data_IF_848191482181
#
_entry.id   IF_848191482181
#
_cell.length_a   1.000
_cell.length_b   1.000
_cell.length_c   1.000
_cell.angle_alpha   90.00
_cell.angle_beta   90.00
_cell.angle_gamma   90.00
#
_symmetry.space_group_name_H-M   'P 1'
#
loop_
_entity.id
_entity.type
_entity.pdbx_description
1 polymer ?
#
# COMPACT_ATOMS: atom_id res chain seq x y z
N UNK A 1 -11.44 2.61 -25.93
CA UNK A 1 -10.61 0.66 -25.57
C UNK A 1 -11.13 0.63 -23.65
N UNK A 2 -11.12 -0.49 -23.72
CA UNK A 2 -11.05 -1.17 -21.83
C UNK A 2 -9.74 -1.60 -21.86
N UNK A 3 -9.43 -1.08 -20.62
CA UNK A 3 -8.34 -1.50 -19.95
C UNK A 3 -7.95 -2.97 -19.72
N UNK A 4 -6.73 -2.70 -20.36
CA UNK A 4 -6.68 -4.57 -21.17
C UNK A 4 -4.78 -5.21 -20.64
N UNK A 5 -4.26 -4.36 -18.95
CA UNK A 5 -3.17 -4.78 -18.61
C UNK A 5 -3.28 -5.76 -17.44
N UNK A 6 -2.42 -6.70 -17.05
CA UNK A 6 -0.98 -6.36 -18.13
C UNK A 6 -0.95 -7.34 -19.52
N UNK A 7 -0.34 -7.53 -19.71
CA UNK A 7 -0.06 -8.52 -21.17
C UNK A 7 0.07 -9.69 -20.44
N UNK A 8 0.73 -10.84 -21.22
CA UNK A 8 0.63 -12.37 -21.12
C UNK A 8 1.98 -12.28 -20.63
N UNK A 9 2.91 -11.29 -20.58
CA UNK A 9 4.50 -11.58 -20.25
C UNK A 9 4.06 -10.87 -19.03
N UNK A 10 3.27 -9.58 -18.59
CA UNK A 10 3.19 -8.93 -17.36
C UNK A 10 3.72 -8.10 -17.32
N UNK A 11 3.41 -7.13 -18.41
CA UNK A 11 4.28 -5.81 -18.55
C UNK A 11 2.69 -5.25 -19.00
N UNK A 12 3.08 -3.89 -18.15
CA UNK A 12 2.18 -2.97 -18.19
C UNK A 12 2.61 -1.79 -18.98
N UNK A 13 1.86 -2.23 -20.35
CA UNK A 13 3.26 -0.94 -21.18
C UNK A 13 4.78 -1.53 -21.26
N UNK A 14 5.48 -0.46 -20.81
CA UNK A 14 7.00 -1.19 -20.79
C UNK A 14 7.12 -1.76 -19.30
N UNK A 15 6.50 -1.14 -18.57
CA UNK A 15 6.94 -1.41 -16.55
C UNK A 15 6.38 -2.98 -16.69
N UNK A 16 6.95 -3.55 -15.41
CA UNK A 16 6.88 -4.83 -15.17
C UNK A 16 7.55 -6.00 -15.76
N UNK A 17 7.07 -7.41 -15.84
CA UNK A 17 8.23 -8.25 -16.26
C UNK A 17 7.92 -9.06 -14.99
N UNK A 18 9.52 -10.15 -15.50
CA UNK A 18 9.89 -11.21 -14.73
C UNK A 18 11.16 -11.12 -14.57
N UNK A 19 11.93 -10.06 -13.83
CA UNK A 19 13.48 -10.00 -13.75
C UNK A 19 13.73 -10.91 -12.56
N UNK A 20 13.95 -12.29 -12.40
CA UNK A 20 14.09 -12.90 -11.70
C UNK A 20 15.45 -13.73 -11.77
N UNK A 21 15.86 -14.43 -11.21
CA UNK A 21 17.31 -15.63 -11.82
C UNK A 21 16.32 -17.19 -11.82
N UNK A 22 16.81 -17.67 -12.97
CA UNK A 22 16.29 -18.84 -13.32
C UNK A 22 15.97 -20.23 -12.35
N UNK A 23 16.71 -19.82 -11.36
CA UNK A 23 16.42 -20.24 -9.94
C UNK A 23 14.73 -19.98 -9.09
N UNK A 24 14.49 -19.04 -9.91
CA UNK A 24 13.03 -18.54 -9.22
C UNK A 24 11.98 -18.47 -9.87
N UNK A 25 12.42 -18.83 -11.08
CA UNK A 25 11.70 -18.77 -12.54
C UNK A 25 10.31 -19.74 -12.52
N UNK A 26 10.92 -21.00 -11.79
CA UNK A 26 9.63 -22.42 -11.91
C UNK A 26 8.93 -22.01 -10.94
N UNK A 27 8.88 -21.15 -9.76
CA UNK A 27 8.01 -21.10 -8.49
C UNK A 27 7.12 -19.93 -9.09
N UNK A 28 8.00 -18.32 -9.86
CA UNK A 28 6.73 -17.79 -10.28
C UNK A 28 6.06 -17.91 -11.53
N UNK A 29 6.23 -19.05 -12.38
CA UNK A 29 5.31 -19.58 -13.24
C UNK A 29 4.13 -20.84 -12.73
N UNK A 30 4.56 -21.56 -11.73
CA UNK A 30 3.44 -22.27 -10.53
C UNK A 30 2.77 -21.46 -10.35
N UNK A 31 2.90 -20.12 -9.80
CA UNK A 31 2.30 -19.13 -9.02
C UNK A 31 1.39 -18.47 -9.97
N UNK A 32 1.81 -17.75 -11.26
CA UNK A 32 1.00 -17.56 -12.40
C UNK A 32 -0.19 -18.71 -12.78
N UNK A 33 0.32 -19.47 -12.98
CA UNK A 33 -0.48 -20.82 -13.38
C UNK A 33 -1.69 -20.87 -12.27
N UNK A 34 -1.49 -21.11 -10.62
CA UNK A 34 -2.28 -21.47 -9.80
C UNK A 34 -3.16 -20.29 -9.74
N UNK A 35 -3.05 -18.67 -9.95
CA UNK A 35 -3.63 -17.77 -9.51
C UNK A 35 -4.37 -17.49 -10.72
N UNK A 36 -4.44 -17.72 -12.22
CA UNK A 36 -5.12 -17.89 -13.21
C UNK A 36 -6.05 -18.98 -13.20
N UNK A 37 -5.83 -20.19 -12.59
CA UNK A 37 -6.85 -21.11 -12.09
C UNK A 37 -8.18 -20.47 -10.84
N UNK A 38 -6.82 -20.02 -10.12
CA UNK A 38 -8.05 -19.74 -8.98
C UNK A 38 -9.24 -18.35 -9.24
N UNK A 39 -8.99 -17.56 -10.39
CA UNK A 39 -9.58 -16.77 -10.53
C UNK A 39 -10.90 -17.24 -11.32
N UNK A 40 -10.73 -18.76 -12.06
CA UNK A 40 -11.61 -19.38 -12.65
C UNK A 40 -12.77 -20.13 -11.77
N UNK A 41 -11.90 -20.64 -10.35
CA UNK A 41 -12.68 -21.56 -9.53
C UNK A 41 -13.53 -20.68 -8.28
N UNK A 42 -14.93 -21.26 -8.99
CA UNK A 42 -15.72 -20.27 -7.83
C UNK A 42 -15.68 -20.96 -6.21
N UNK A 43 -15.71 -21.83 -6.01
CA UNK A 43 -15.28 -22.26 -4.56
C UNK A 43 -13.62 -21.59 -3.59
N UNK A 44 -13.30 -21.45 -4.98
CA UNK A 44 -11.88 -20.51 -4.22
C UNK A 44 -12.26 -19.17 -4.18
N UNK A 45 -13.38 -18.52 -4.79
CA UNK A 45 -13.96 -16.88 -4.91
C UNK A 45 -14.96 -16.88 -3.96
N UNK A 46 -15.57 -18.09 -3.62
CA UNK A 46 -16.61 -18.22 -2.31
C UNK A 46 -16.05 -18.33 -0.76
N UNK A 47 -14.92 -18.77 -1.05
CA UNK A 47 -14.08 -18.68 0.21
C UNK A 47 -13.28 -17.53 0.32
N UNK A 48 -12.52 -16.79 -0.19
CA UNK A 48 -12.39 -15.67 -0.20
C UNK A 48 -13.34 -14.71 0.66
N UNK A 49 -14.38 -14.55 -0.24
CA UNK A 49 -15.51 -13.79 -0.53
C UNK A 49 -16.27 -14.35 1.31
N UNK A 50 -16.33 -15.20 1.42
CA UNK A 50 -16.59 -15.08 2.70
C UNK A 50 -15.60 -14.84 4.16
N UNK A 51 -14.22 -14.72 3.84
CA UNK A 51 -13.46 -14.69 4.64
C UNK A 51 -13.44 -13.15 4.09
N UNK A 52 -13.68 -12.33 3.67
CA UNK A 52 -13.03 -11.25 3.20
C UNK A 52 -14.67 -10.19 4.21
N UNK A 53 -15.80 -10.97 4.38
CA UNK A 53 -16.97 -10.78 4.59
C UNK A 53 -17.12 -11.07 6.43
N UNK A 54 -16.64 -12.59 6.14
CA UNK A 54 -16.91 -12.80 8.25
C UNK A 54 -15.50 -12.87 9.18
N UNK A 55 -14.45 -12.58 8.42
CA UNK A 55 -13.26 -12.69 9.30
C UNK A 55 -12.68 -10.98 9.12
N UNK A 56 -12.65 -10.46 7.70
CA UNK A 56 -11.91 -9.17 7.82
C UNK A 56 -13.24 -8.26 8.42
N UNK A 57 -14.19 -8.28 8.12
CA UNK A 57 -15.79 -7.54 8.38
C UNK A 57 -16.16 -6.43 7.25
N UNK A 58 -15.83 -7.24 6.05
CA UNK A 58 -16.43 -6.34 4.88
C UNK A 58 -17.56 -6.12 5.02
N UNK A 59 -18.33 -5.47 4.10
CA UNK A 59 -17.84 -4.05 3.99
C UNK A 59 -17.55 -2.98 4.71
N UNK A 60 -16.54 -2.36 4.27
CA UNK A 60 -16.56 -1.06 5.07
C UNK A 60 -16.99 -0.15 4.53
N UNK A 61 -17.17 0.84 5.28
CA UNK A 61 -18.13 1.82 4.85
C UNK A 61 -17.54 3.04 4.15
N UNK A 62 -18.23 3.65 3.14
CA UNK A 62 -17.86 5.30 2.31
C UNK A 62 -18.62 6.07 3.27
N UNK A 63 -17.78 6.77 3.89
CA UNK A 63 -18.23 7.52 5.30
C UNK A 63 -17.61 9.24 4.72
N UNK A 64 -19.02 10.17 4.42
CA UNK A 64 -19.00 11.53 3.87
C UNK A 64 -18.79 12.37 5.37
N UNK A 65 -17.21 12.50 5.16
CA UNK A 65 -16.58 13.12 5.86
C UNK A 65 -17.28 14.94 6.02
N UNK A 66 -18.15 15.00 7.14
CA UNK A 66 -18.85 16.02 6.93
C UNK A 66 -17.71 17.44 7.37
N UNK A 67 -17.56 17.47 8.29
CA UNK A 67 -16.20 17.82 9.14
C UNK A 67 -15.40 18.82 8.16
N UNK A 68 -14.83 17.19 7.73
CA UNK A 68 -13.29 17.27 6.56
C UNK A 68 -13.88 18.33 5.58
N UNK A 69 -15.03 18.29 5.26
CA UNK A 69 -15.39 18.67 4.16
C UNK A 69 -15.53 20.04 4.37
N UNK A 70 -16.35 20.91 5.67
CA UNK A 70 -16.92 21.98 6.20
C UNK A 70 -15.30 22.58 6.04
N UNK A 71 -14.26 22.09 6.78
CA UNK A 71 -13.24 22.69 6.91
C UNK A 71 -12.53 23.21 5.54
N UNK A 72 -12.33 21.85 4.81
CA UNK A 72 -11.79 22.45 3.69
C UNK A 72 -12.62 23.50 2.52
N UNK A 73 -13.80 23.53 2.73
CA UNK A 73 -14.17 24.61 2.11
C UNK A 73 -14.55 24.57 0.55
N UNK A 74 -14.47 23.73 0.42
CA UNK A 74 -14.80 23.14 -1.08
C UNK A 74 -15.54 21.90 -1.27
N UNK A 75 -15.29 20.85 -2.03
CA UNK A 75 -15.50 19.38 -2.85
C UNK A 75 -15.78 18.54 -1.55
N UNK A 76 -16.60 17.97 -1.71
CA UNK A 76 -17.22 16.54 -1.02
C UNK A 76 -16.44 16.00 -0.88
N UNK A 77 -15.65 15.32 0.44
CA UNK A 77 -14.96 14.41 0.57
C UNK A 77 -15.26 13.29 1.46
N UNK A 78 -15.27 11.78 1.02
CA UNK A 78 -15.89 10.76 1.39
C UNK A 78 -14.43 9.70 1.54
N UNK A 79 -14.53 9.35 2.92
CA UNK A 79 -13.03 8.38 3.28
C UNK A 79 -13.78 6.70 3.09
N UNK A 80 -13.10 6.04 2.37
CA UNK A 80 -13.18 4.57 2.38
C UNK A 80 -12.42 4.03 3.48
N UNK A 81 -12.94 3.76 4.22
CA UNK A 81 -12.59 3.34 5.70
C UNK A 81 -11.72 2.20 5.66
N UNK A 82 -10.89 1.85 4.92
CA UNK A 82 -9.87 0.55 5.18
C UNK A 82 -9.20 0.38 6.69
N UNK A 83 -9.16 1.09 7.07
CA UNK A 83 -8.71 1.51 8.72
C UNK A 83 -9.39 0.53 9.83
N UNK A 84 -10.80 -0.05 9.03
CA UNK A 84 -12.04 -0.51 9.91
C UNK A 84 -11.99 -1.87 9.57
N UNK A 85 -10.90 -2.60 8.99
CA UNK A 85 -10.44 -3.97 8.52
C UNK A 85 -10.04 -4.48 10.07
N UNK A 86 -10.36 -6.26 10.21
CA UNK A 86 -9.41 -6.92 10.91
C UNK A 86 -8.11 -6.73 10.60
N UNK A 87 -7.50 -6.57 11.63
CA UNK A 87 -5.81 -5.95 11.50
C UNK A 87 -5.59 -3.96 11.29
N UNK A 88 -6.33 -3.38 11.02
CA UNK A 88 -6.54 -1.87 10.99
C UNK A 88 -6.07 -1.31 9.37
N UNK A 89 -6.04 -2.15 8.25
CA UNK A 89 -5.44 -1.80 7.83
C UNK A 89 -6.09 -2.58 6.36
N UNK A 90 -5.79 -1.60 5.17
CA UNK A 90 -6.13 -2.88 3.85
C UNK A 90 -5.41 -4.42 3.63
N UNK A 91 -4.03 -4.15 4.16
CA UNK A 91 -3.24 -5.27 3.92
C UNK A 91 -3.55 -6.90 3.98
N UNK A 92 -4.84 -7.11 4.99
CA UNK A 92 -5.54 -7.97 5.32
C UNK A 92 -6.02 -8.78 3.73
N UNK A 93 -7.21 -7.91 3.06
CA UNK A 93 -7.12 -7.84 1.67
C UNK A 93 -6.40 -8.50 1.06
N UNK A 94 -5.25 -8.34 0.64
CA UNK A 94 -4.24 -8.98 0.27
C UNK A 94 -4.01 -10.21 0.51
N UNK A 95 -3.47 -9.97 1.79
CA UNK A 95 -2.36 -10.96 2.29
C UNK A 95 -3.39 -12.71 2.66
N UNK A 96 -4.96 -12.02 3.15
CA UNK A 96 -5.86 -13.28 2.84
C UNK A 96 -5.94 -14.08 1.70
N UNK A 97 -5.66 -13.45 0.48
CA UNK A 97 -6.34 -13.69 -1.07
C UNK A 97 -4.53 -14.75 -1.45
N UNK A 98 -3.64 -13.75 -1.08
CA UNK A 98 -2.27 -14.91 -0.81
C UNK A 98 -2.04 -15.78 -0.54
N UNK A 99 -2.14 -15.73 1.13
CA UNK A 99 -2.13 -17.04 1.76
C UNK A 99 -3.02 -18.45 1.55
N UNK A 100 -4.49 -17.99 0.88
CA UNK A 100 -5.28 -18.99 0.83
C UNK A 100 -5.04 -19.81 -1.10
N UNK A 101 -4.08 -18.78 -1.63
CA UNK A 101 -3.79 -19.48 -3.34
C UNK A 101 -2.94 -20.06 -2.47
N UNK A 102 -1.94 -19.93 -1.33
CA UNK A 102 -0.49 -20.86 -1.47
C UNK A 102 -0.75 -22.23 -0.65
N UNK A 103 -2.19 -22.17 -0.03
CA UNK A 103 -2.72 -23.15 0.91
C UNK A 103 -3.00 -24.11 -0.40
N UNK A 104 -3.57 -23.81 -1.21
CA UNK A 104 -4.68 -24.36 -2.69
C UNK A 104 -3.22 -24.94 -3.34
N UNK A 105 -2.02 -24.13 -3.78
CA UNK A 105 -1.09 -24.64 -3.95
C UNK A 105 0.06 -25.68 -2.98
N UNK A 106 -0.42 -25.93 -1.88
CA UNK A 106 0.34 -27.09 -0.97
C UNK A 106 1.14 -26.74 -0.42
N UNK A 107 1.30 -25.21 0.03
CA UNK A 107 3.04 -25.07 0.52
C UNK A 107 2.65 -25.16 2.11
N UNK A 108 3.63 -24.83 2.63
CA UNK A 108 3.38 -25.37 3.85
C UNK A 108 4.12 -23.96 4.90
N UNK A 109 5.14 -23.51 4.41
CA UNK A 109 5.32 -22.54 5.08
C UNK A 109 5.24 -20.76 4.14
N UNK A 110 5.28 -19.79 4.78
CA UNK A 110 5.19 -18.34 4.48
C UNK A 110 5.98 -17.40 4.42
N UNK A 111 6.61 -16.97 3.98
CA UNK A 111 7.33 -15.70 4.47
C UNK A 111 6.94 -14.43 3.71
N UNK A 112 7.09 -13.17 4.41
CA UNK A 112 6.89 -12.57 3.81
C UNK A 112 7.81 -11.16 4.30
N UNK A 113 8.36 -9.55 4.01
CA UNK A 113 8.47 -8.45 4.15
C UNK A 113 7.74 -7.80 4.81
N UNK A 114 8.29 -6.66 5.84
CA UNK A 114 7.76 -5.59 5.92
C UNK A 114 8.22 -4.30 6.42
N UNK A 115 7.91 -3.31 6.30
CA UNK A 115 8.28 -1.83 7.20
C UNK A 115 7.62 -1.61 8.35
N UNK A 116 6.36 -1.01 8.51
CA UNK A 116 5.60 -0.63 9.04
C UNK A 116 4.98 -1.35 10.41
N UNK A 117 4.98 -2.64 9.41
CA UNK A 117 4.83 -3.79 10.21
C UNK A 117 3.38 -4.38 9.61
N UNK A 118 2.60 -3.25 9.37
CA UNK A 118 1.29 -3.81 8.97
C UNK A 118 1.07 -5.26 8.04
N UNK A 119 1.84 -5.13 7.18
CA UNK A 119 1.80 -6.35 6.09
C UNK A 119 2.08 -7.51 6.85
N UNK A 120 3.07 -7.40 7.92
CA UNK A 120 3.53 -8.72 8.02
C UNK A 120 2.71 -9.01 9.36
N UNK A 121 1.86 -8.12 10.23
CA UNK A 121 0.53 -8.52 11.01
C UNK A 121 -0.32 -9.02 10.20
N UNK A 122 -0.56 -8.80 9.04
CA UNK A 122 -1.61 -9.23 8.23
C UNK A 122 -1.54 -10.48 7.93
N UNK A 123 0.12 -10.50 7.62
CA UNK A 123 0.55 -11.85 6.77
C UNK A 123 0.35 -12.96 8.44
N UNK A 124 1.24 -12.73 9.30
CA UNK A 124 1.18 -13.44 10.20
C UNK A 124 -0.61 -13.83 10.57
N UNK A 125 -1.50 -13.17 10.53
CA UNK A 125 -3.05 -13.34 10.58
C UNK A 125 -3.48 -13.93 9.62
N UNK A 126 -3.16 -14.25 8.79
CA UNK A 126 -3.74 -14.95 7.97
C UNK A 126 -2.83 -16.72 7.75
N UNK A 127 -1.84 -16.48 8.09
CA UNK A 127 -0.69 -17.40 8.70
C UNK A 127 -1.81 -18.54 10.07
N UNK A 128 -1.61 -17.78 10.50
CA UNK A 128 -2.01 -18.47 11.68
C UNK A 128 -3.51 -19.24 11.64
N UNK A 129 -4.66 -18.33 10.91
CA UNK A 129 -5.97 -18.64 10.22
C UNK A 129 -5.74 -20.07 9.89
N UNK A 130 -4.45 -20.25 8.76
CA UNK A 130 -4.53 -21.13 7.89
C UNK A 130 -3.62 -22.47 8.30
N UNK A 131 -3.27 -22.15 9.78
CA UNK A 131 -1.81 -22.97 10.52
C UNK A 131 -0.43 -23.50 9.61
N UNK A 132 -0.38 -22.10 9.22
CA UNK A 132 1.40 -22.49 8.27
C UNK A 132 2.49 -21.47 8.89
N UNK A 133 3.11 -22.51 8.93
CA UNK A 133 4.81 -21.57 9.34
C UNK A 133 4.86 -20.53 8.68
N UNK A 134 5.20 -19.53 9.33
CA UNK A 134 5.02 -17.79 9.37
C UNK A 134 7.01 -17.22 9.65
N UNK A 135 7.57 -16.60 8.60
CA UNK A 135 8.64 -15.76 8.42
C UNK A 135 8.62 -14.79 8.34
N UNK A 136 8.63 -13.35 9.21
CA UNK A 136 8.76 -12.59 8.57
C UNK A 136 9.74 -11.50 8.95
N UNK A 137 10.69 -10.66 7.63
CA UNK A 137 11.34 -10.86 7.31
C UNK A 137 11.42 -8.63 7.88
N UNK A 138 12.12 -8.16 8.06
CA UNK A 138 11.60 -6.77 8.85
C UNK A 138 13.16 -6.19 9.01
N UNK A 139 13.32 -5.11 8.37
CA UNK A 139 14.30 -4.03 8.91
C UNK A 139 14.86 -3.78 10.34
N UNK A 140 16.16 -3.86 10.41
CA UNK A 140 16.59 -3.29 12.38
C UNK A 140 15.77 -2.13 12.54
N UNK A 141 16.19 -1.37 11.64
CA UNK A 141 15.15 0.25 11.98
C UNK A 141 13.80 0.19 12.19
N UNK A 142 13.05 -0.34 11.13
CA UNK A 142 11.84 -0.54 11.52
C UNK A 142 11.20 -1.48 12.48
N UNK A 143 12.00 -2.54 12.68
CA UNK A 143 12.31 -3.07 14.18
C UNK A 143 11.62 -2.27 15.26
N UNK A 144 12.95 -1.12 15.30
CA UNK A 144 12.66 -0.60 16.68
C UNK A 144 11.31 0.40 16.27
N UNK A 145 11.49 0.71 15.23
CA UNK A 145 9.78 1.40 14.97
C UNK A 145 8.80 0.92 15.27
N UNK A 146 8.70 0.32 15.21
CA UNK A 146 7.11 -0.50 14.81
C UNK A 146 7.37 -1.86 15.97
N UNK A 147 7.75 -1.55 17.30
CA UNK A 147 7.85 -2.70 18.68
C UNK A 147 6.90 -3.50 18.62
N UNK A 148 5.42 -2.71 18.68
CA UNK A 148 4.61 -3.10 18.99
C UNK A 148 3.69 -4.07 17.87
N UNK A 149 3.65 -3.71 16.83
CA UNK A 149 3.65 -4.71 15.60
C UNK A 149 4.36 -6.09 15.48
N UNK A 150 5.75 -5.75 15.57
CA UNK A 150 6.37 -6.78 16.37
C UNK A 150 6.03 -7.79 16.88
N UNK A 151 5.73 -7.51 18.22
CA UNK A 151 5.38 -8.12 19.41
C UNK A 151 3.60 -8.74 18.71
N UNK A 152 3.13 -7.71 17.63
CA UNK A 152 1.55 -8.81 17.56
C UNK A 152 2.11 -10.00 16.59
N UNK A 153 2.79 -9.26 15.74
CA UNK A 153 3.74 -10.48 14.54
C UNK A 153 3.73 -12.07 15.50
N UNK A 154 5.02 -12.02 16.50
CA UNK A 154 5.19 -13.03 17.50
C UNK A 154 4.02 -13.70 18.41
N UNK A 155 2.86 -12.84 18.69
CA UNK A 155 1.79 -13.60 19.15
C UNK A 155 0.80 -14.13 18.83
N UNK A 156 0.73 -13.78 17.59
CA UNK A 156 -0.02 -14.53 16.12
C UNK A 156 1.27 -15.91 15.74
N UNK A 157 1.86 -15.90 16.20
CA UNK A 157 3.09 -17.58 16.31
C UNK A 157 4.24 -16.98 14.75
N UNK A 158 3.79 -15.90 14.12
CA UNK A 158 4.51 -15.95 12.83
C UNK A 158 6.57 -15.72 13.93
N UNK A 159 7.53 -15.88 13.17
CA UNK A 159 9.05 -15.57 13.24
C UNK A 159 9.30 -14.40 12.90
N UNK A 160 10.01 -13.40 13.35
CA UNK A 160 10.27 -11.90 13.12
C UNK A 160 11.67 -12.23 12.63
N UNK A 161 12.29 -12.19 11.38
CA UNK A 161 13.74 -12.21 11.42
C UNK A 161 14.23 -10.54 11.09
N UNK A 162 14.94 -10.13 11.75
CA UNK A 162 15.67 -8.70 11.97
C UNK A 162 16.97 -8.82 10.79
N UNK A 163 16.87 -7.69 9.47
CA UNK A 163 17.88 -7.68 8.74
C UNK A 163 18.15 -6.27 8.68
N UNK A 164 19.73 -6.63 9.10
CA UNK A 164 21.16 -6.33 9.55
C UNK A 164 21.50 -5.56 8.38
N UNK A 165 21.26 -5.87 7.34
CA UNK A 165 22.23 -5.48 6.06
C UNK A 165 21.92 -4.17 5.43
N UNK A 166 22.52 -3.20 4.93
CA UNK A 166 22.34 -2.47 3.98
C UNK A 166 21.31 -1.10 4.63
N UNK A 167 20.46 -0.47 4.05
CA UNK A 167 19.93 0.66 5.41
C UNK A 167 18.84 0.41 6.47
N UNK A 168 18.77 -1.07 6.36
CA UNK A 168 17.99 -1.84 7.03
C UNK A 168 16.59 -1.31 7.15
N UNK A 169 15.44 -0.77 6.25
CA UNK A 169 14.52 -0.41 6.17
C UNK A 169 13.89 -1.35 4.92
N UNK A 170 12.44 -0.86 4.46
CA UNK A 170 11.98 -1.88 3.75
C UNK A 170 12.50 -2.72 2.43
N UNK A 171 13.16 -2.23 1.66
CA UNK A 171 13.67 -2.15 0.69
C UNK A 171 14.71 -3.51 1.08
N UNK A 172 15.55 -3.67 2.21
CA UNK A 172 16.36 -4.60 2.30
C UNK A 172 15.80 -6.30 3.15
N UNK A 173 14.79 -5.55 3.85
CA UNK A 173 13.51 -6.49 4.32
C UNK A 173 13.14 -7.28 2.83
N UNK A 174 12.74 -6.77 1.42
CA UNK A 174 12.55 -7.52 0.52
C UNK A 174 13.67 -8.30 0.02
N UNK A 175 14.71 -7.81 -0.40
CA UNK A 175 15.96 -8.58 -0.29
C UNK A 175 16.19 -9.68 0.51
N UNK A 176 16.05 -9.92 1.75
CA UNK A 176 16.23 -10.87 2.51
C UNK A 176 15.27 -11.77 2.12
N UNK A 177 13.78 -11.50 2.09
CA UNK A 177 12.75 -12.35 2.11
C UNK A 177 12.96 -13.06 0.49
N UNK A 178 13.35 -12.04 -0.52
CA UNK A 178 13.40 -12.89 -2.04
C UNK A 178 14.62 -13.95 -1.70
N UNK A 179 15.33 -13.54 -1.36
CA UNK A 179 16.87 -14.62 -0.99
C UNK A 179 16.68 -15.91 -0.58
N UNK A 180 15.59 -15.80 1.10
CA UNK A 180 15.34 -16.63 1.51
C UNK A 180 13.91 -17.57 0.71
N UNK A 181 13.17 -16.75 -0.24
CA UNK A 181 12.57 -17.91 -0.73
C UNK A 181 13.38 -18.67 -2.03
N UNK A 182 13.84 -17.87 -2.79
CA UNK A 182 15.38 -18.76 -3.39
C UNK A 182 15.66 -20.07 -3.32
N UNK A 183 16.07 -19.73 -1.56
CA UNK A 183 16.16 -21.20 -0.87
C UNK A 183 15.61 -22.36 -0.30
N UNK A 184 14.12 -21.92 -0.61
CA UNK A 184 13.00 -22.32 -0.09
C UNK A 184 12.02 -22.91 -0.96
N UNK A 185 12.21 -22.58 -2.06
CA UNK A 185 11.09 -22.61 -2.48
C UNK A 185 10.21 -23.98 -3.30
N UNK A 186 10.57 -24.96 -3.01
CA UNK A 186 9.95 -25.92 -3.02
C UNK A 186 8.27 -26.14 -2.14
N UNK A 187 8.62 -26.00 -0.46
CA UNK A 187 7.41 -25.92 0.45
C UNK A 187 7.19 -24.38 1.12
N UNK A 188 7.42 -23.38 0.53
CA UNK A 188 7.73 -21.87 0.95
C UNK A 188 7.05 -21.21 -0.02
N UNK A 189 5.85 -20.32 0.44
CA UNK A 189 5.35 -19.36 -1.02
C UNK A 189 6.28 -17.92 -0.09
N UNK A 190 6.34 -17.05 -1.08
CA UNK A 190 6.38 -15.52 -0.88
C UNK A 190 5.48 -14.81 -0.82
N UNK A 191 4.76 -14.12 0.11
CA UNK A 191 3.60 -13.07 0.15
C UNK A 191 3.74 -11.76 0.07
N UNK A 192 4.13 -11.40 -1.35
CA UNK A 192 4.33 -9.79 -1.75
C UNK A 192 3.36 -8.87 -0.63
N UNK A 193 4.26 -7.73 -0.49
CA UNK A 193 3.00 -6.82 0.50
C UNK A 193 2.24 -5.46 -0.20
N UNK A 194 2.67 -5.57 -1.46
CA UNK A 194 2.16 -4.45 -2.21
C UNK A 194 2.24 -4.91 -3.64
N UNK A 195 1.85 -3.64 -4.86
CA UNK A 195 1.53 -4.03 -6.41
C UNK A 195 2.99 -4.30 -6.88
N UNK A 196 3.98 -4.21 -6.80
CA UNK A 196 5.32 -4.63 -6.93
C UNK A 196 5.56 -5.88 -7.12
N UNK A 197 6.98 -6.05 -7.51
CA UNK A 197 7.79 -7.64 -7.74
C UNK A 197 7.32 -8.25 -9.35
N UNK A 198 7.61 -9.61 -9.45
CA UNK A 198 7.91 -10.09 -10.70
C UNK A 198 6.45 -10.37 -11.00
N UNK A 199 5.96 -10.58 -11.84
CA UNK A 199 4.58 -10.95 -12.52
C UNK A 199 4.66 -12.24 -11.84
N UNK A 200 3.62 -13.03 -11.45
CA UNK A 200 1.94 -12.12 -11.58
C UNK A 200 2.38 -11.05 -10.65
N UNK A 201 2.75 -11.04 -9.19
CA UNK A 201 2.85 -9.96 -8.28
C UNK A 201 1.82 -9.26 -7.82
N UNK A 202 2.20 -8.23 -8.76
CA UNK A 202 1.35 -6.93 -8.94
C UNK A 202 -0.21 -7.29 -9.86
N UNK A 203 -0.22 -8.26 -10.87
CA UNK A 203 -1.73 -8.35 -10.82
C UNK A 203 -2.38 -9.29 -9.38
N UNK A 204 -1.79 -9.95 -8.78
CA UNK A 204 -2.72 -10.48 -7.32
C UNK A 204 -2.83 -9.36 -6.55
N UNK A 205 -1.85 -8.95 -6.26
CA UNK A 205 -2.07 -7.63 -5.50
C UNK A 205 -3.17 -6.61 -6.07
N UNK A 206 -3.14 -5.94 -6.75
CA UNK A 206 -3.93 -5.23 -7.76
C UNK A 206 -5.52 -6.14 -7.42
N UNK A 207 -5.53 -7.33 -7.93
CA UNK A 207 -6.63 -8.15 -8.15
C UNK A 207 -7.25 -7.86 -6.28
N UNK A 208 -6.84 -8.43 -5.40
CA UNK A 208 -7.41 -8.78 -4.19
C UNK A 208 -7.63 -7.39 -3.75
N UNK A 209 -6.59 -6.85 -3.76
CA UNK A 209 -7.02 -5.09 -3.32
C UNK A 209 -8.39 -3.96 -3.59
N UNK A 210 -9.11 -4.73 -5.29
CA UNK A 210 -9.75 -4.32 -6.15
C UNK A 210 -11.20 -4.24 -4.98
N UNK A 211 -10.98 -5.09 -4.48
CA UNK A 211 -12.35 -5.04 -3.70
C UNK A 211 -12.81 -3.75 -2.75
N UNK A 212 -11.49 -3.03 -2.60
CA UNK A 212 -11.60 -1.56 -2.18
C UNK A 212 -12.62 -0.53 -3.21
N UNK A 213 -12.24 -0.41 -4.48
CA UNK A 213 -12.62 0.33 -5.53
C UNK A 213 -14.15 -0.30 -5.63
N UNK A 214 -14.27 -1.31 -5.70
CA UNK A 214 -15.56 -2.20 -6.02
C UNK A 214 -16.55 -2.03 -5.25
N UNK A 215 -16.34 -1.59 -3.63
CA UNK A 215 -17.35 -1.09 -2.97
C UNK A 215 -17.33 -0.15 -2.84
N UNK A 216 -16.12 1.21 -3.00
CA UNK A 216 -16.11 2.56 -3.02
C UNK A 216 -17.20 2.90 -4.23
N UNK A 217 -17.18 2.47 -5.61
CA UNK A 217 -17.98 2.49 -6.60
C UNK A 217 -19.42 2.57 -6.43
N UNK A 218 -19.71 1.28 -5.66
CA UNK A 218 -21.39 0.88 -5.83
C UNK A 218 -21.94 1.93 -4.07
N UNK A 219 -20.44 2.29 -3.31
CA UNK A 219 -21.67 2.80 -1.79
C UNK A 219 -21.65 4.37 -2.19
N UNK A 220 -20.49 4.83 -3.63
CA UNK A 220 -20.62 5.91 -3.98
C UNK A 220 -22.36 6.54 -4.70
N UNK A 221 -22.18 5.80 -5.89
CA UNK A 221 -23.17 5.64 -6.62
C UNK A 221 -24.39 5.55 -5.60
N UNK A 222 -25.18 4.92 -4.60
CA UNK A 222 -26.30 4.08 -4.04
C UNK A 222 -26.13 5.74 -3.45
N UNK A 223 -25.02 6.13 -2.29
CA UNK A 223 -25.31 7.78 -1.72
C UNK A 223 -25.57 9.05 -2.78
N UNK A 224 -25.20 9.02 -3.75
CA UNK A 224 -25.18 9.66 -5.06
C UNK A 224 -25.98 10.08 -6.21
N UNK A 225 -27.27 9.39 -6.19
CA UNK A 225 -28.31 9.23 -7.14
C UNK A 225 -27.63 8.07 -8.43
N UNK A 226 -26.68 7.68 -8.41
CA UNK A 226 -26.24 6.54 -9.87
C UNK A 226 -24.89 7.71 -9.91
N UNK A 227 -24.59 8.55 -9.43
CA UNK A 227 -23.33 9.24 -10.13
C UNK A 227 -22.23 8.86 -9.55
N UNK A 228 -20.63 9.12 -10.63
CA UNK A 228 -19.29 8.61 -10.33
C UNK A 228 -18.76 9.64 -9.45
N UNK A 229 -17.75 9.33 -8.73
CA UNK A 229 -17.04 10.84 -7.86
C UNK A 229 -16.16 11.31 -8.97
N UNK A 230 -15.79 12.91 -8.53
CA UNK A 230 -14.83 13.56 -9.48
C UNK A 230 -13.41 13.46 -9.75
N UNK A 231 -13.39 12.69 -8.46
CA UNK A 231 -11.77 12.17 -8.06
C UNK A 231 -11.70 11.08 -6.80
N UNK A 232 -10.61 10.41 -6.90
CA UNK A 232 -9.96 9.64 -6.21
C UNK A 232 -8.47 10.03 -5.54
N UNK A 233 -8.15 9.36 -4.67
CA UNK A 233 -6.60 10.06 -3.96
C UNK A 233 -6.26 9.15 -3.13
N UNK A 234 -5.84 8.56 -3.07
CA UNK A 234 -4.97 7.29 -2.50
C UNK A 234 -3.42 7.77 -2.05
N UNK A 235 -2.84 7.54 -0.73
CA UNK A 235 -1.26 7.34 -0.82
C UNK A 235 -0.57 6.33 -1.72
N UNK A 236 0.08 6.36 -2.02
CA UNK A 236 1.26 5.39 -2.81
C UNK A 236 3.09 5.43 -1.81
N UNK A 237 3.34 4.19 -1.76
CA UNK A 237 4.63 3.71 -1.61
C UNK A 237 5.10 2.70 -2.90
N UNK A 238 4.30 1.41 -2.52
CA UNK A 238 4.55 0.12 -4.12
C UNK A 238 3.14 0.69 -4.11
N UNK A 239 2.04 0.94 -3.73
CA UNK A 239 0.65 1.67 -4.56
C UNK A 239 -0.14 0.72 -4.41
N UNK A 240 -0.30 -0.29 -3.00
CA UNK A 240 -1.51 -1.48 -3.27
C UNK A 240 -2.64 -0.92 -2.78
N UNK A 241 -2.33 0.14 -1.94
CA UNK A 241 -4.37 0.32 -1.47
C UNK A 241 -4.64 1.53 -2.87
N UNK A 242 -3.59 2.28 -3.48
CA UNK A 242 -3.97 2.86 -4.82
C UNK A 242 -4.87 2.37 -5.94
N UNK A 243 -3.99 1.13 -6.22
CA UNK A 243 -3.95 0.25 -7.31
C UNK A 243 -5.63 -0.40 -6.96
N UNK A 244 -5.34 -0.79 -5.50
CA UNK A 244 -6.86 -1.32 -5.28
C UNK A 244 -7.84 -0.11 -5.26
N UNK A 245 -8.09 1.27 -5.50
CA UNK A 245 -9.27 1.78 -5.19
C UNK A 245 -9.26 2.36 -7.06
N UNK A 246 -8.66 2.76 -7.19
CA UNK A 246 -7.91 3.38 -8.47
C UNK A 246 -8.74 2.31 -9.96
N UNK A 247 -8.50 0.96 -9.91
CA UNK A 247 -8.39 0.11 -10.84
C UNK A 247 -9.88 -0.20 -10.93
N UNK A 248 -10.79 -0.08 -10.40
CA UNK A 248 -12.25 -0.54 -10.51
C UNK A 248 -12.80 0.51 -11.10
N UNK A 249 -12.05 1.79 -11.56
CA UNK A 249 -12.42 3.00 -12.05
C UNK A 249 -11.38 3.34 -13.68
N UNK A 250 -10.93 2.38 -13.61
CA UNK A 250 -9.85 2.82 -14.60
C UNK A 250 -10.56 3.13 -16.05
N UNK A 251 -11.54 2.63 -16.58
CA UNK A 251 -12.16 2.64 -17.56
C UNK A 251 -13.32 3.94 -17.66
N UNK A 252 -13.56 4.70 -16.34
CA UNK A 252 -14.22 5.47 -15.88
C UNK A 252 -13.42 7.13 -16.35
N UNK A 253 -13.54 7.73 -17.66
CA UNK A 253 -12.25 8.22 -17.95
C UNK A 253 -12.75 9.74 -16.89
N UNK A 254 -14.02 10.24 -16.34
CA UNK A 254 -14.47 11.19 -15.98
C UNK A 254 -13.98 11.28 -14.52
N UNK A 255 -13.88 10.13 -13.97
CA UNK A 255 -13.09 9.94 -12.62
C UNK A 255 -11.21 10.52 -12.78
N UNK A 256 -10.91 11.35 -12.03
CA UNK A 256 -9.69 11.85 -12.18
C UNK A 256 -8.83 11.25 -10.72
N UNK A 257 -7.62 10.64 -11.18
CA UNK A 257 -6.99 9.69 -10.23
C UNK A 257 -6.02 10.49 -9.54
N UNK A 258 -5.50 10.80 -8.24
CA UNK A 258 -4.13 10.93 -7.34
C UNK A 258 -3.79 10.15 -6.92
N UNK A 259 -2.14 10.08 -6.53
CA UNK A 259 -1.27 9.20 -6.03
C UNK A 259 -0.92 10.42 -5.43
N UNK A 260 -0.60 10.30 -3.69
CA UNK A 260 0.15 10.75 -2.95
C UNK A 260 1.50 10.49 -2.79
N UNK A 261 2.77 10.73 -3.11
CA UNK A 261 4.31 10.35 -2.49
C UNK A 261 4.77 11.05 -1.52
N UNK A 262 5.58 10.62 -0.40
CA UNK A 262 5.95 10.98 0.06
C UNK A 262 7.22 11.97 -0.04
N UNK A 263 6.93 13.17 -0.11
CA UNK A 263 7.78 14.00 -0.15
C UNK A 263 9.07 14.32 0.75
N UNK A 264 8.67 13.55 2.51
CA UNK A 264 9.76 13.63 3.07
C UNK A 264 9.83 14.65 3.46
N UNK A 265 11.37 15.57 3.34
CA UNK A 265 11.83 16.55 3.84
C UNK A 265 11.74 17.92 2.48
N UNK A 266 11.11 17.23 2.03
CA UNK A 266 11.22 17.89 0.54
C UNK A 266 11.65 17.54 -1.06
N UNK A 267 11.35 17.11 -2.11
CA UNK A 267 11.64 16.69 -3.01
C UNK A 267 12.88 17.15 -3.89
N UNK A 268 13.24 18.09 -3.30
CA UNK A 268 14.74 18.96 -3.49
C UNK A 268 15.66 18.39 -2.83
N UNK A 269 15.77 17.44 -1.93
CA UNK A 269 16.25 17.25 -1.00
C UNK A 269 16.62 15.60 -1.62
N UNK A 270 18.05 15.19 -0.16
CA UNK A 270 18.06 14.02 -0.34
C UNK A 270 16.86 12.45 0.48
N UNK A 271 16.21 13.71 0.91
CA UNK A 271 15.28 12.89 2.34
C UNK A 271 13.93 13.36 1.78
N UNK A 272 13.40 11.75 0.35
CA UNK A 272 11.96 11.64 0.13
C UNK A 272 12.09 10.46 -0.22
N UNK A 273 10.64 10.07 -0.63
CA UNK A 273 10.40 8.44 -1.52
C UNK A 273 9.20 8.81 -2.34
N UNK A 274 9.87 10.06 -2.78
CA UNK A 274 8.48 10.17 -4.36
C UNK A 274 8.89 10.07 -5.57
N UNK A 275 8.94 8.51 -5.89
CA UNK A 275 9.37 8.13 -6.99
C UNK A 275 8.93 8.68 -8.35
N UNK A 276 7.93 8.72 -8.66
CA UNK A 276 7.12 8.96 -10.06
C UNK A 276 7.49 10.48 -10.04
N UNK A 277 8.07 11.09 -8.85
CA UNK A 277 8.11 12.82 -9.06
C UNK A 277 9.87 12.83 -9.59
N UNK A 278 10.94 11.84 -8.78
CA UNK A 278 12.36 12.50 -9.09
C UNK A 278 12.70 11.24 -9.81
N UNK A 279 12.68 9.96 -9.42
CA UNK A 279 12.63 8.20 -10.44
C UNK A 279 12.88 8.22 -11.19
N UNK A 280 13.82 7.14 -11.98
CA UNK A 280 13.68 7.05 -13.56
C UNK A 280 13.26 5.49 -13.81
N UNK A 281 12.72 4.80 -15.03
CA UNK A 281 12.61 3.60 -15.24
C UNK A 281 14.26 2.88 -14.73
N UNK A 282 14.24 1.36 -13.72
CA UNK A 282 15.14 0.46 -13.55
C UNK A 282 14.33 -0.51 -13.19
N UNK A 283 15.05 -1.90 -13.27
CA UNK A 283 15.08 -3.11 -12.31
C UNK A 283 15.21 -2.94 -10.62
N UNK A 284 14.09 -3.19 -10.22
CA UNK A 284 13.80 -3.36 -8.73
C UNK A 284 13.28 -4.21 -8.60
N UNK A 285 13.71 -5.42 -7.33
CA UNK A 285 12.91 -6.76 -6.80
C UNK A 285 11.84 -7.49 -7.37
N UNK A 286 12.72 -7.79 -9.42
CA UNK A 286 12.15 -8.34 -9.55
C UNK A 286 10.98 -7.65 -10.85
N UNK A 287 11.27 -6.26 -11.38
CA UNK A 287 10.05 -5.65 -12.09
C UNK A 287 11.03 -4.45 -12.78
N UNK A 288 10.42 -4.40 -13.85
CA UNK A 288 11.14 -2.86 -14.30
C UNK A 288 9.44 -2.05 -13.79
N UNK A 289 10.34 -0.43 -13.02
CA UNK A 289 9.30 0.16 -12.60
C UNK A 289 9.67 1.37 -12.56
N UNK A 290 9.38 3.11 -11.79
CA UNK A 290 10.41 3.82 -12.26
C UNK A 290 10.76 3.78 -10.07
N UNK A 291 12.39 4.11 -10.33
CA UNK A 291 13.00 3.90 -8.90
C UNK A 291 13.81 4.97 -8.96
N UNK A 292 13.74 5.65 -7.46
CA UNK A 292 15.03 6.47 -7.14
C UNK A 292 16.49 5.80 -7.42
N UNK A 293 17.47 6.48 -8.29
CA UNK A 293 18.30 5.84 -8.66
C UNK A 293 19.26 7.12 -9.15
N UNK A 294 20.52 7.01 -8.37
CA UNK A 294 21.39 7.78 -9.44
C UNK A 294 22.04 7.91 -10.96
N UNK A 295 22.75 8.45 -11.33
CA UNK A 295 23.41 8.35 -12.64
C UNK A 295 23.80 7.26 -13.17
N UNK A 296 24.83 6.19 -12.31
CA UNK A 296 25.30 4.92 -12.39
C UNK A 296 24.24 4.02 -12.19
N UNK A 297 23.05 4.11 -12.04
CA UNK A 297 21.86 2.92 -11.90
C UNK A 297 21.84 2.75 -10.18
N UNK A 298 22.67 3.07 -9.25
CA UNK A 298 22.25 2.82 -7.56
C UNK A 298 21.14 3.32 -7.27
N UNK A 299 20.30 2.14 -6.39
CA UNK A 299 19.32 2.68 -5.84
C UNK A 299 19.62 3.70 -4.51
N UNK A 300 18.49 4.75 -4.72
CA UNK A 300 19.09 5.97 -3.43
C UNK A 300 18.04 5.09 -2.31
N UNK A 301 18.70 5.88 -1.16
CA UNK A 301 18.04 5.39 -0.28
C UNK A 301 16.72 6.63 0.03
N UNK A 302 15.72 5.79 0.35
CA UNK A 302 14.39 6.73 0.55
C UNK A 302 14.69 6.99 2.08
N UNK A 303 13.56 8.13 1.65
CA UNK A 303 13.02 8.26 3.30
C UNK A 303 11.82 9.29 3.41
N UNK A 304 10.79 8.49 4.69
CA UNK A 304 9.11 9.07 4.53
C UNK A 304 9.60 9.14 6.68
N UNK A 305 8.89 9.59 7.25
CA UNK A 305 8.28 9.60 8.44
C UNK A 305 7.23 8.72 8.20
N UNK A 306 6.85 7.85 7.73
CA UNK A 306 5.61 6.85 7.37
C UNK A 306 6.75 5.86 6.68
N UNK A 307 6.90 4.69 7.52
CA UNK A 307 7.53 3.15 7.04
C UNK A 307 6.79 2.22 6.27
N UNK A 308 5.60 3.06 5.31
CA UNK A 308 4.66 2.31 4.70
C UNK A 308 4.98 2.97 3.21
N UNK A 309 5.90 3.74 3.48
CA UNK A 309 6.14 4.67 2.59
C UNK A 309 7.38 5.42 2.44
N UNK A 310 8.00 4.71 2.87
CA UNK A 310 9.64 4.58 2.47
C UNK A 310 10.34 3.50 2.20
N UNK A 311 10.28 3.81 0.44
CA UNK A 311 10.69 2.74 -0.07
C UNK A 311 11.12 3.26 -1.43
N UNK A 312 12.03 3.11 -1.99
CA UNK A 312 12.96 3.46 -3.65
C UNK A 312 11.84 3.23 -4.78
N UNK A 313 11.16 2.72 -4.57
CA UNK A 313 10.36 2.00 -6.16
C UNK A 313 8.77 2.57 -6.43
N UNK A 314 8.17 1.90 -7.11
CA UNK A 314 6.59 1.99 -6.97
C UNK A 314 5.97 0.60 -8.03
N UNK A 315 4.77 0.35 -7.97
CA UNK A 315 4.29 -0.80 -8.29
C UNK A 315 4.19 -0.65 -10.00
N UNK A 316 4.60 -0.84 -10.95
CA UNK A 316 4.66 -1.29 -12.43
C UNK A 316 3.76 -0.57 -13.10
N UNK A 317 2.07 -0.88 -12.54
CA UNK A 317 0.59 -0.58 -13.02
C UNK A 317 0.80 0.88 -12.72
N UNK A 318 1.31 1.94 -11.75
CA UNK A 318 1.65 3.15 -11.28
C UNK A 318 2.07 3.56 -12.23
N UNK A 319 3.42 3.03 -12.14
CA UNK A 319 4.65 3.39 -13.56
C UNK A 319 3.76 3.93 -14.51
N UNK A 320 2.97 2.94 -14.99
CA UNK A 320 2.11 2.98 -16.39
C UNK A 320 0.93 4.08 -16.42
N UNK A 321 0.54 4.06 -15.45
CA UNK A 321 -0.89 5.04 -14.92
C UNK A 321 -0.24 6.45 -15.27
N UNK A 322 1.19 6.75 -14.63
CA UNK A 322 1.61 8.21 -14.78
C UNK A 322 2.13 8.09 -16.38
N UNK A 323 2.68 7.10 -17.04
CA UNK A 323 3.54 7.26 -18.48
C UNK A 323 1.90 7.71 -19.55
N UNK A 324 0.95 6.75 -19.04
CA UNK A 324 -0.34 7.41 -20.21
C UNK A 324 -1.48 8.37 -19.59
N UNK A 325 -1.05 9.04 -18.60
CA UNK A 325 -1.45 10.43 -18.04
C UNK A 325 -3.01 9.84 -17.22
N UNK A 326 -2.93 8.69 -17.22
CA UNK A 326 -4.32 7.65 -16.31
C UNK A 326 -4.37 8.31 -14.65
N UNK A 327 -3.01 8.43 -14.16
CA UNK A 327 -3.10 9.15 -12.82
C UNK A 327 -2.19 10.62 -12.98
N UNK A 328 -2.10 11.16 -11.45
CA UNK A 328 -1.71 12.59 -11.62
C UNK A 328 -1.43 12.09 -10.29
N UNK A 329 0.14 12.17 -9.91
CA UNK A 329 1.08 11.74 -8.82
C UNK A 329 1.69 13.01 -8.01
N UNK A 330 1.12 13.23 -7.08
CA UNK A 330 1.93 14.54 -5.87
C UNK A 330 2.47 14.43 -4.83
N UNK A 331 3.86 15.32 -4.74
CA UNK A 331 4.63 14.98 -3.37
C UNK A 331 3.98 15.57 -2.55
N UNK A 332 3.83 14.73 -0.88
CA UNK A 332 3.17 15.52 0.36
C UNK A 332 4.26 15.58 1.08
N UNK A 333 4.77 16.50 2.15
CA UNK A 333 5.71 16.38 2.81
C UNK A 333 5.50 15.86 4.18
N UNK A 334 6.11 15.18 4.75
CA UNK A 334 6.10 14.85 6.56
C UNK A 334 5.40 15.91 7.31
N UNK A 335 5.82 17.15 7.40
CA UNK A 335 5.47 18.20 7.94
C UNK A 335 3.68 18.30 7.30
N UNK A 336 3.22 18.42 5.86
CA UNK A 336 1.79 18.26 6.02
C UNK A 336 0.77 17.38 5.69
N UNK A 337 1.72 15.61 5.92
CA UNK A 337 0.78 14.73 6.48
C UNK A 337 0.93 15.07 8.06
N UNK A 338 1.63 15.01 8.78
CA UNK A 338 1.96 15.36 10.19
C UNK A 338 0.64 16.57 11.01
N UNK A 339 0.43 17.20 9.96
CA UNK A 339 -0.92 18.51 10.25
C UNK A 339 -1.75 17.99 9.66
N UNK A 340 -2.09 17.19 8.22
CA UNK A 340 -3.36 16.40 8.28
C UNK A 340 -3.71 15.52 9.25
N UNK A 341 -2.82 14.33 9.78
CA UNK A 341 -3.03 13.35 10.93
C UNK A 341 -3.81 13.94 12.02
N UNK A 342 -3.10 15.18 12.97
CA UNK A 342 -3.63 15.83 13.60
C UNK A 342 -4.94 16.19 13.60
N UNK A 343 -5.30 17.19 12.08
CA UNK A 343 -6.70 17.84 11.54
C UNK A 343 -7.08 16.46 11.55
N UNK A 344 -7.43 15.38 10.93
CA UNK A 344 -8.63 14.39 11.01
C UNK A 344 -8.84 13.60 11.99
N UNK A 345 -7.88 13.41 12.99
CA UNK A 345 -7.79 13.41 14.37
C UNK A 345 -8.79 13.55 15.21
N UNK A 346 -8.82 15.33 15.08
CA UNK A 346 -9.44 16.68 16.02
C UNK A 346 -10.55 16.37 15.47
N UNK A 347 -10.69 16.74 13.96
CA UNK A 347 -12.59 16.84 13.32
C UNK A 347 -13.53 15.91 12.99
N UNK A 348 -12.43 14.80 13.26
CA UNK A 348 -13.27 13.94 12.01
C UNK A 348 -13.44 12.54 13.72
N UNK A 349 -12.46 12.79 14.54
CA UNK A 349 -12.06 11.68 15.80
C UNK A 349 -12.13 10.56 15.47
N UNK A 350 -11.12 10.68 13.63
CA UNK A 350 -10.62 9.30 13.54
C UNK A 350 -8.95 9.97 13.43
N UNK A 351 -8.34 8.46 14.12
CA UNK A 351 -6.60 8.44 13.98
C UNK A 351 -6.03 8.14 12.61
N UNK A 352 -5.78 8.77 11.68
CA UNK A 352 -5.20 8.17 10.24
C UNK A 352 -3.87 7.48 10.65
N UNK A 353 -3.34 6.65 9.64
CA UNK A 353 -2.00 6.07 9.45
C UNK A 353 -1.58 7.15 9.26
N UNK A 354 0.00 7.33 9.54
CA UNK A 354 0.92 8.24 8.47
C UNK A 354 0.47 8.50 6.85
N UNK A 355 0.65 6.67 6.74
CA UNK A 355 0.39 6.88 5.19
C UNK A 355 -0.71 7.42 4.66
N UNK A 356 -1.87 7.00 4.86
CA UNK A 356 -3.25 7.66 4.70
C UNK A 356 -3.24 9.42 4.85
N UNK A 357 -2.32 9.46 5.94
CA UNK A 357 -2.28 11.92 6.27
C UNK A 357 -1.95 12.16 5.22
N UNK A 358 -0.88 11.63 4.06
CA UNK A 358 -0.29 12.30 3.13
C UNK A 358 -1.74 12.30 1.56
N UNK A 359 -2.51 11.28 2.07
CA UNK A 359 -4.08 11.25 0.89
C UNK A 359 -4.45 12.32 1.59
N UNK A 360 -5.00 12.44 3.07
CA UNK A 360 -5.88 13.53 3.89
C UNK A 360 -5.56 14.89 3.36
N UNK A 361 -4.49 14.88 3.27
CA UNK A 361 -3.23 16.52 3.49
C UNK A 361 -3.53 16.88 1.55
N UNK A 362 -3.63 16.21 0.80
CA UNK A 362 -3.65 16.59 -0.80
C UNK A 362 -4.98 16.14 -0.86
N UNK A 363 -5.57 15.92 -0.16
CA UNK A 363 -7.51 15.95 -0.51
C UNK A 363 -7.59 17.17 0.34
N UNK A 364 -7.38 17.60 0.91
CA UNK A 364 -8.07 19.24 1.48
C UNK A 364 -7.75 20.18 0.46
N UNK A 365 -6.66 19.87 0.13
CA UNK A 365 -6.09 21.30 -0.75
C UNK A 365 -6.44 21.03 -1.82
N UNK A 366 -6.84 20.28 -2.69
CA UNK A 366 -7.69 19.70 -4.05
C UNK A 366 -8.93 19.73 -3.89
N UNK A 367 -9.84 19.78 -2.58
CA UNK A 367 -11.25 20.17 -2.55
C UNK A 367 -11.23 21.85 -3.04
N UNK A 368 -10.45 22.65 -2.54
CA UNK A 368 -11.02 23.93 -2.50
C UNK A 368 -10.29 24.30 -4.21
N UNK A 369 -9.76 23.49 -4.59
CA UNK A 369 -9.23 23.55 -6.35
C UNK A 369 -10.57 23.13 -7.19
N UNK A 370 -10.96 22.01 -6.57
CA UNK A 370 -12.22 21.34 -7.25
C UNK A 370 -13.60 22.22 -7.16
N UNK A 371 -13.86 23.04 -6.02
CA UNK A 371 -15.29 23.48 -5.70
C UNK A 371 -16.35 22.58 -5.43
N UNK A 372 -17.64 23.62 -4.65
CA UNK A 372 -18.42 22.58 -3.46
C UNK A 372 -19.10 21.62 -4.62
N UNK A 373 -19.40 21.51 -5.97
CA UNK A 373 -20.33 20.98 -6.96
C UNK A 373 -19.78 19.31 -6.51
N UNK A 374 -18.77 19.32 -6.77
CA UNK A 374 -17.48 18.23 -6.86
C UNK A 374 -17.36 17.29 -5.62
N UNK A 375 -16.87 15.75 -5.75
CA UNK A 375 -16.76 15.29 -4.68
C UNK A 375 -15.36 14.45 -5.19
N UNK A 376 -14.56 13.95 -4.05
CA UNK A 376 -14.23 12.86 -4.18
C UNK A 376 -14.12 11.49 -3.35
N UNK A 377 -13.16 10.49 -3.45
CA UNK A 377 -13.12 9.48 -2.35
C UNK A 377 -11.69 9.36 -2.47
N UNK A 378 -11.33 9.09 -0.90
CA UNK A 378 -10.12 9.23 -0.14
C UNK A 378 -9.83 7.93 0.65
N UNK A 379 -9.18 7.17 -0.11
CA UNK A 379 -8.56 5.66 0.68
C UNK A 379 -8.05 6.09 1.65
N UNK A 380 -8.65 5.95 2.97
CA UNK A 380 -7.87 6.23 4.65
C UNK A 380 -7.45 4.60 4.65
N UNK A 381 -6.11 4.05 3.96
CA UNK A 381 -5.60 2.78 3.99
C UNK A 381 -5.25 2.26 5.09
N UNK A 382 -5.42 2.94 6.77
CA UNK A 382 -5.10 2.44 7.69
C UNK A 382 -5.66 3.19 9.18
N UNK A 383 -5.17 2.28 10.43
CA UNK A 383 -5.15 3.53 11.38
C UNK A 383 -4.28 3.77 12.09
N UNK A 384 -4.11 5.11 12.95
CA UNK A 384 -2.87 5.35 13.02
C UNK A 384 -2.38 5.18 14.67
N UNK A 385 -2.88 3.62 15.08
CA UNK A 385 -3.06 3.45 16.99
C UNK A 385 -1.23 3.10 16.98
N UNK A 386 -0.55 2.55 15.62
CA UNK A 386 0.64 2.02 15.75
C UNK A 386 1.89 3.57 15.58
N UNK A 387 1.33 4.61 15.18
CA UNK A 387 2.55 5.59 14.59
C UNK A 387 1.88 6.65 16.12
N UNK A 388 0.78 6.44 17.05
CA UNK A 388 0.63 7.64 18.18
C UNK A 388 2.00 7.86 19.09
N UNK A 389 2.60 6.97 19.09
CA UNK A 389 4.17 7.19 20.14
C UNK A 389 5.02 7.82 19.00
N UNK A 390 4.89 8.14 18.18
CA UNK A 390 6.38 8.31 16.97
C UNK A 390 5.57 9.61 16.58
N UNK A 391 4.37 10.02 16.33
CA UNK A 391 3.72 11.15 16.45
C UNK A 391 4.23 12.27 17.32
N UNK A 392 3.45 11.52 18.85
CA UNK A 392 3.39 12.06 19.85
C UNK A 392 5.44 12.49 20.35
N UNK A 393 6.22 11.81 20.15
CA UNK A 393 7.23 11.95 20.39
C UNK A 393 8.35 13.32 19.31
N UNK A 394 7.43 12.85 17.97
CA UNK A 394 7.96 14.21 17.13
C UNK A 394 7.37 16.00 17.84
N UNK A 395 6.03 15.46 17.69
CA UNK A 395 5.40 17.09 18.73
C UNK A 395 5.94 17.21 19.81
N UNK A 396 6.54 16.51 20.83
CA UNK A 396 7.38 17.08 22.52
C UNK A 396 8.75 17.74 21.86
N UNK A 397 9.60 16.94 20.79
CA UNK A 397 10.48 17.34 20.48
C UNK A 397 10.52 19.21 19.90
N UNK A 398 9.45 19.21 18.66
CA UNK A 398 8.98 20.72 17.98
C UNK A 398 8.28 21.35 19.09
N UNK A 399 8.35 21.06 20.02
CA UNK A 399 7.56 22.17 21.06
C UNK A 399 8.55 22.56 22.22
N UNK A 400 9.97 21.66 22.11
CA UNK A 400 11.30 21.66 23.03
C UNK A 400 11.90 22.85 22.06
N UNK A 401 12.02 22.86 20.81
CA UNK A 401 12.57 23.57 19.92
C UNK A 401 12.22 25.26 19.87
N UNK A 402 10.90 25.80 19.77
CA UNK A 402 9.75 26.28 19.86
C UNK A 402 10.25 27.08 21.12
N UNK A 403 10.38 25.96 22.35
CA UNK A 403 10.19 26.95 23.79
C UNK A 403 11.59 27.36 23.91
N UNK A 404 12.77 26.94 23.48
CA UNK A 404 13.95 27.18 23.92
C UNK A 404 14.50 28.37 22.89
N UNK A 405 13.74 28.86 21.92
CA UNK A 405 13.79 30.33 21.16
C UNK A 405 13.89 31.54 21.80
N UNK A 406 12.77 31.12 22.63
CA UNK A 406 12.41 32.77 24.07
C UNK A 406 13.20 32.56 25.52
N UNK A 407 14.26 32.63 25.19
CA UNK A 407 15.17 32.28 26.54
C UNK A 407 16.39 33.19 26.37
#
# INVERSE_FOLDING_TARGET
MAYNQPNQEGFYGEFGGRFVPETLMTAVLELDKAYRESKKDPAFQAELDELLKQYVGRENPLYFAKNLTAYAGGAKIYLKREDLNHTGAHKINNALGQVLLAKRMGKKKIIAETGAGQHGVATATAAALFNMDCTIYMGEEDVKRQALNVFRMELLGAKVESVTDGSRVLKDAVNAALRAWVAQVDDTHYIMGSALGPHPFPEIVRDYQSVIGREAKRQFAEQNAGALPDALVACVGGGSNAIGLFYPFVDDSSVTMYGTEAAGRGVDTDEHAATLTKGRPGVLHGALMDVLQDEQGQILEAFSISAGLDYPGIGPEHSHFNTIKRATYVPVTDEEALEAFQLLSRIEGIIPALESSHAIAYAVKLAKELGPDKSMIVCLSGRGDKDVVQVKERLEKEAAQKGGAHD
#
